data_IF_558228572598
#
_entry.id   IF_558228572598
#
_cell.length_a   1.000
_cell.length_b   1.000
_cell.length_c   1.000
_cell.angle_alpha   90.00
_cell.angle_beta   90.00
_cell.angle_gamma   90.00
#
_symmetry.space_group_name_H-M   'P 1'
#
loop_
_entity.id
_entity.type
_entity.pdbx_description
1 polymer ?
#
# COMPACT_ATOMS: atom_id res chain seq x y z
N UNK A 1 30.14 -14.34 -0.24
CA UNK A 1 30.07 -12.96 -1.06
C UNK A 1 28.28 -12.39 -0.67
N UNK A 2 27.53 -11.34 -0.76
CA UNK A 2 26.73 -11.12 -1.03
C UNK A 2 25.87 -11.21 -2.15
N UNK A 3 24.49 -11.41 -2.28
CA UNK A 3 23.94 -11.66 -3.91
C UNK A 3 24.80 -9.57 -4.23
N UNK A 4 24.13 -9.40 -5.50
CA UNK A 4 24.35 -8.45 -5.90
C UNK A 4 22.96 -8.06 -6.58
N UNK A 5 23.42 -6.68 -6.64
CA UNK A 5 22.08 -5.91 -7.30
C UNK A 5 21.58 -6.06 -8.68
N UNK A 6 20.42 -6.99 -8.83
CA UNK A 6 20.10 -7.31 -10.02
C UNK A 6 20.65 -8.74 -10.40
N UNK A 7 20.50 -9.29 -9.50
CA UNK A 7 20.31 -10.84 -9.44
C UNK A 7 19.12 -11.69 -9.37
N UNK A 8 19.58 -12.00 -10.38
CA UNK A 8 17.88 -12.99 -10.85
C UNK A 8 17.96 -14.15 -8.82
N UNK A 9 16.36 -13.75 -8.95
CA UNK A 9 16.00 -15.13 -7.74
C UNK A 9 14.57 -15.68 -8.08
N UNK A 10 14.49 -17.20 -7.26
CA UNK A 10 13.68 -17.55 -7.83
C UNK A 10 12.61 -17.85 -6.17
N UNK A 11 11.26 -17.51 -6.27
CA UNK A 11 10.98 -18.11 -5.43
C UNK A 11 9.24 -19.03 -4.94
N UNK A 12 9.10 -19.86 -4.62
CA UNK A 12 8.34 -20.69 -5.97
C UNK A 12 8.58 -20.95 -7.23
N UNK A 13 6.98 -20.94 -7.74
CA UNK A 13 7.11 -20.84 -9.06
C UNK A 13 7.60 -18.95 -10.28
N UNK A 14 8.18 -18.44 -9.31
CA UNK A 14 7.76 -17.18 -9.74
C UNK A 14 9.41 -16.16 -9.56
N UNK A 15 9.60 -15.40 -10.43
CA UNK A 15 10.74 -14.49 -10.78
C UNK A 15 11.40 -13.54 -9.93
N UNK A 16 12.13 -12.84 -9.48
CA UNK A 16 12.47 -11.64 -8.49
C UNK A 16 13.91 -11.29 -9.29
N UNK A 17 13.94 -9.87 -9.02
CA UNK A 17 15.21 -9.59 -9.36
C UNK A 17 15.77 -8.92 -7.36
N UNK A 18 17.13 -9.34 -7.17
CA UNK A 18 17.24 -8.61 -5.94
C UNK A 18 17.53 -7.38 -5.96
N UNK A 19 17.45 -6.38 -4.96
CA UNK A 19 17.41 -5.46 -4.67
C UNK A 19 18.03 -4.97 -3.41
N UNK A 20 19.15 -4.14 -3.40
CA UNK A 20 19.39 -4.04 -1.36
C UNK A 20 19.06 -2.42 -1.00
N UNK A 21 17.91 -2.31 0.09
CA UNK A 21 17.46 -1.27 0.51
C UNK A 21 17.82 -0.63 1.69
N UNK A 22 18.72 0.45 2.16
CA UNK A 22 19.30 0.64 3.02
C UNK A 22 20.30 -0.65 3.60
N UNK A 23 19.47 -1.17 4.75
CA UNK A 23 20.78 -1.88 5.09
C UNK A 23 20.42 -3.92 4.87
N UNK A 24 19.34 -3.99 4.31
CA UNK A 24 18.75 -5.36 4.02
C UNK A 24 18.20 -5.36 2.80
N UNK A 25 18.76 -7.16 2.29
CA UNK A 25 18.29 -7.17 0.54
C UNK A 25 16.62 -7.10 1.21
N UNK A 26 16.13 -6.99 -0.37
CA UNK A 26 15.22 -6.97 -0.67
C UNK A 26 14.79 -7.39 -2.31
N UNK A 27 13.79 -8.79 -2.68
CA UNK A 27 13.31 -9.21 -3.57
C UNK A 27 12.55 -8.61 -4.34
N UNK A 28 12.48 -7.93 -5.54
CA UNK A 28 11.39 -7.37 -6.34
C UNK A 28 10.70 -8.35 -7.46
N UNK A 29 9.40 -8.64 -7.49
CA UNK A 29 8.93 -9.57 -8.66
C UNK A 29 9.04 -9.25 -9.52
N UNK A 30 9.13 -9.79 -11.35
CA UNK A 30 9.36 -9.10 -12.33
C UNK A 30 7.86 -9.41 -13.02
N UNK A 31 6.93 -10.11 -12.50
CA UNK A 31 5.61 -10.20 -12.95
C UNK A 31 4.62 -8.90 -11.94
N UNK A 32 3.10 -8.88 -12.62
CA UNK A 32 2.07 -8.58 -12.17
C UNK A 32 1.18 -9.15 -11.48
N UNK A 33 0.64 -8.71 -10.75
CA UNK A 33 -0.87 -9.36 -10.61
C UNK A 33 -0.70 -9.61 -8.53
N UNK A 34 -1.59 -9.47 -8.35
CA UNK A 34 -2.17 -10.08 -6.88
C UNK A 34 -2.15 -11.75 -6.34
N UNK A 35 -1.04 -12.45 -7.36
CA UNK A 35 -1.11 -13.75 -7.34
C UNK A 35 0.12 -13.93 -6.37
N UNK A 36 0.83 -13.05 -6.23
CA UNK A 36 2.22 -12.66 -5.71
C UNK A 36 1.86 -12.80 -4.25
N UNK A 37 0.75 -12.35 -3.66
CA UNK A 37 0.57 -12.38 -2.45
C UNK A 37 0.37 -13.39 -1.81
N UNK A 38 0.19 -14.45 -2.90
CA UNK A 38 -0.23 -15.87 -1.75
C UNK A 38 1.06 -16.37 -1.13
N UNK A 39 2.78 -15.67 -1.77
CA UNK A 39 3.65 -16.52 -1.29
C UNK A 39 3.88 -16.23 0.03
N UNK A 40 4.19 -17.35 0.94
CA UNK A 40 4.21 -17.65 2.34
C UNK A 40 5.62 -17.51 2.93
N UNK A 41 5.50 -16.22 4.01
CA UNK A 41 7.22 -16.44 4.71
C UNK A 41 7.09 -17.79 5.14
N UNK A 42 9.13 -17.96 5.26
CA UNK A 42 9.03 -19.21 5.30
C UNK A 42 9.44 -20.23 3.68
N UNK A 43 9.31 -19.52 2.58
CA UNK A 43 9.74 -20.25 1.15
C UNK A 43 11.19 -20.23 1.08
N UNK A 44 11.87 -20.85 0.51
CA UNK A 44 12.87 -21.32 0.53
C UNK A 44 13.15 -19.97 -1.38
N UNK A 45 14.39 -19.13 -1.04
CA UNK A 45 14.70 -18.15 -1.46
C UNK A 45 15.80 -18.22 -2.60
N UNK A 46 16.20 -19.19 -3.86
CA UNK A 46 16.78 -19.87 -4.48
C UNK A 46 17.47 -18.36 -5.78
N UNK A 47 18.82 -18.51 -5.92
CA UNK A 47 19.54 -17.25 -6.44
C UNK A 47 19.45 -18.25 -8.06
N UNK A 48 19.56 -17.63 -9.07
CA UNK A 48 19.79 -18.20 -10.50
C UNK A 48 20.88 -18.61 -10.88
N UNK A 49 21.87 -17.76 -10.43
CA UNK A 49 23.35 -18.14 -10.19
C UNK A 49 24.18 -18.27 -9.16
N UNK A 50 24.74 -19.15 -8.96
CA UNK A 50 25.65 -19.67 -7.65
C UNK A 50 26.26 -18.03 -7.48
N UNK A 51 26.26 -17.69 -5.77
CA UNK A 51 26.18 -16.52 -5.03
C UNK A 51 27.24 -17.37 -3.80
N UNK A 52 28.67 -17.07 -4.26
CA UNK A 52 29.36 -17.73 -3.26
C UNK A 52 29.39 -17.30 -1.74
N UNK A 53 29.46 -18.13 -1.24
CA UNK A 53 29.21 -18.53 0.29
C UNK A 53 27.38 -17.95 0.51
N UNK A 54 26.69 -17.95 0.03
CA UNK A 54 25.08 -18.08 0.40
C UNK A 54 24.98 -19.38 1.09
N UNK A 55 24.64 -20.06 1.60
CA UNK A 55 23.91 -21.11 2.44
C UNK A 55 22.58 -21.34 2.28
N UNK A 56 21.62 -20.17 2.46
CA UNK A 56 20.36 -20.28 2.72
C UNK A 56 20.02 -18.99 2.49
N UNK A 57 18.81 -18.50 1.81
CA UNK A 57 17.85 -17.31 1.84
C UNK A 57 16.01 -17.48 1.90
N UNK A 58 15.41 -16.85 2.95
CA UNK A 58 14.14 -16.98 3.39
C UNK A 58 13.77 -15.81 3.03
N UNK A 59 12.21 -15.97 2.41
CA UNK A 59 11.42 -14.87 2.17
C UNK A 59 10.48 -14.59 3.74
N UNK A 60 11.19 -13.46 4.12
CA UNK A 60 11.00 -13.02 5.50
C UNK A 60 9.42 -12.80 5.99
N UNK A 61 8.78 -11.83 4.78
CA UNK A 61 7.53 -10.80 4.53
C UNK A 61 7.33 -10.11 3.49
N UNK A 62 6.50 -10.05 3.44
CA UNK A 62 5.74 -9.30 1.79
C UNK A 62 5.88 -7.82 2.40
N UNK A 63 7.04 -7.12 1.79
CA UNK A 63 6.71 -5.82 2.85
C UNK A 63 5.99 -5.25 1.97
N UNK A 64 5.64 -4.76 0.45
CA UNK A 64 4.66 -4.47 -0.29
C UNK A 64 3.95 -4.95 -1.11
N UNK A 65 2.62 -5.68 -0.77
CA UNK A 65 1.80 -6.13 -2.00
C UNK A 65 1.90 -5.97 -3.09
N UNK A 66 1.63 -6.93 -3.73
CA UNK A 66 1.40 -6.50 -5.44
C UNK A 66 -0.23 -6.37 -5.87
N UNK A 67 -0.10 -5.38 -6.93
CA UNK A 67 -1.79 -5.27 -7.04
C UNK A 67 -1.79 -5.36 -8.61
N UNK A 68 -3.18 -5.44 -8.67
CA UNK A 68 -3.70 -5.95 -10.27
C UNK A 68 -3.53 -4.59 -10.88
N UNK A 69 -3.80 -4.54 -12.16
CA UNK A 69 -3.38 -3.46 -13.25
C UNK A 69 -5.09 -2.81 -12.88
N UNK A 70 -4.88 -1.60 -12.48
CA UNK A 70 -6.11 -0.74 -12.36
C UNK A 70 -7.18 -0.46 -13.26
N UNK A 71 -8.54 -0.88 -12.77
CA UNK A 71 -9.93 -1.10 -13.93
C UNK A 71 -9.81 0.81 -14.37
N UNK A 72 -10.30 0.77 -15.44
CA UNK A 72 -11.03 1.62 -16.47
C UNK A 72 -11.92 3.01 -15.44
N UNK A 73 -12.76 2.43 -14.93
CA UNK A 73 -13.59 2.67 -14.02
C UNK A 73 -12.62 3.92 -13.01
N UNK A 74 -11.78 3.36 -11.86
CA UNK A 74 -11.21 3.77 -11.70
C UNK A 74 -10.28 4.21 -12.00
N UNK A 75 -9.32 4.48 -13.21
CA UNK A 75 -8.80 5.44 -13.37
C UNK A 75 -9.16 6.91 -14.15
N UNK A 76 -10.37 6.37 -14.86
CA UNK A 76 -11.11 7.50 -14.79
C UNK A 76 -11.81 8.75 -13.58
N UNK A 77 -12.01 7.78 -13.00
CA UNK A 77 -12.25 8.58 -11.57
C UNK A 77 -11.05 9.56 -11.35
N UNK A 78 -9.54 9.09 -10.84
CA UNK A 78 -8.58 9.08 -10.59
C UNK A 78 -8.25 10.26 -11.28
N UNK A 79 -8.59 10.51 -12.68
CA UNK A 79 -8.41 11.46 -13.69
C UNK A 79 -9.40 12.65 -13.32
N UNK A 80 -10.61 12.31 -13.26
CA UNK A 80 -11.61 13.54 -12.58
C UNK A 80 -11.22 14.38 -11.75
N UNK A 81 -11.16 13.52 -10.78
CA UNK A 81 -10.30 13.64 -9.52
C UNK A 81 -9.57 15.07 -9.24
N UNK A 82 -8.51 14.51 -10.47
CA UNK A 82 -6.64 15.40 -11.05
C UNK A 82 -7.76 16.73 -11.98
N UNK A 83 -7.97 16.74 -12.37
CA UNK A 83 -8.78 17.77 -13.38
C UNK A 83 -10.02 18.89 -12.13
N UNK A 84 -10.48 18.22 -11.23
CA UNK A 84 -11.65 18.78 -10.54
C UNK A 84 -11.01 19.40 -9.33
N UNK A 85 -9.78 19.55 -9.03
CA UNK A 85 -9.24 19.94 -7.89
C UNK A 85 -7.76 20.24 -8.28
N UNK A 86 -7.20 21.32 -8.79
CA UNK A 86 -6.05 21.37 -8.95
C UNK A 86 -5.30 21.40 -7.21
N UNK A 87 -3.74 20.67 -7.85
CA UNK A 87 -3.32 20.21 -6.59
C UNK A 87 -1.82 20.68 -6.50
N UNK A 88 -1.62 21.95 -6.09
CA UNK A 88 -0.81 23.26 -5.86
C UNK A 88 -0.78 23.45 -4.42
N UNK A 89 0.72 24.19 -3.81
CA UNK A 89 1.09 24.58 -3.02
C UNK A 89 1.01 23.87 -1.67
N UNK A 90 1.27 22.84 -1.79
CA UNK A 90 0.81 21.85 -0.40
C UNK A 90 -0.22 21.61 -0.06
N UNK A 91 -1.49 21.77 -0.86
CA UNK A 91 -2.83 21.84 -0.39
C UNK A 91 -3.72 20.08 -0.11
N UNK A 92 -4.54 20.26 0.23
CA UNK A 92 -5.31 19.00 0.99
C UNK A 92 -5.56 17.90 -0.26
N UNK A 93 -5.58 18.39 -1.87
CA UNK A 93 -5.57 17.69 -2.62
C UNK A 93 -4.03 17.13 -2.93
N UNK A 94 -3.04 17.76 -3.08
CA UNK A 94 -1.56 17.66 -3.37
C UNK A 94 -1.22 16.93 -1.86
N UNK A 95 -1.39 16.75 -1.42
CA UNK A 95 -0.79 15.87 -0.26
C UNK A 95 -1.69 14.44 -0.63
N UNK A 96 -3.10 14.43 -0.43
CA UNK A 96 -3.67 13.29 -0.92
C UNK A 96 -3.08 13.10 -1.88
N UNK A 97 -2.49 13.52 -3.46
CA UNK A 97 -2.32 12.83 -4.57
C UNK A 97 -0.85 11.56 -4.24
N UNK A 98 -0.10 12.78 -3.27
CA UNK A 98 1.42 12.10 -2.55
C UNK A 98 1.49 10.87 -2.22
N UNK A 99 0.72 10.83 -1.08
CA UNK A 99 0.49 9.89 -0.69
C UNK A 99 -0.51 8.44 -1.33
N UNK A 100 -1.34 8.89 -2.04
CA UNK A 100 -1.71 7.88 -3.00
C UNK A 100 -0.85 7.29 -4.39
N UNK A 101 0.09 8.11 -4.92
CA UNK A 101 1.23 7.64 -5.78
C UNK A 101 2.11 6.56 -5.65
N UNK A 102 1.90 6.14 -3.67
CA UNK A 102 2.84 5.30 -3.40
C UNK A 102 2.61 3.85 -3.40
N UNK A 103 3.02 2.81 -4.14
CA UNK A 103 2.25 1.66 -4.15
C UNK A 103 1.86 1.09 -2.69
N UNK A 104 1.22 0.29 -2.85
CA UNK A 104 0.45 0.17 -1.88
C UNK A 104 -0.67 0.80 -0.90
N UNK A 105 -0.92 2.11 -1.33
CA UNK A 105 -1.75 2.96 -0.84
C UNK A 105 -3.02 2.90 -1.91
N UNK A 106 -4.30 2.59 -1.35
CA UNK A 106 -5.60 3.00 -2.38
C UNK A 106 -5.96 4.00 -2.16
N UNK A 107 -6.38 4.65 -0.57
CA UNK A 107 -6.94 5.75 -0.53
C UNK A 107 -6.30 6.49 0.63
N UNK A 108 -6.13 8.11 0.64
CA UNK A 108 -5.73 8.43 1.49
C UNK A 108 -7.10 9.79 2.12
N UNK A 109 -7.18 9.51 3.69
CA UNK A 109 -7.82 10.96 4.22
C UNK A 109 -7.19 12.01 4.95
N UNK A 110 -6.87 12.94 4.62
CA UNK A 110 -6.33 14.17 4.74
C UNK A 110 -7.09 14.69 6.11
N UNK A 111 -6.58 15.18 7.48
CA UNK A 111 -7.02 15.70 8.53
C UNK A 111 -6.18 16.80 8.72
N UNK A 112 -6.36 18.10 8.49
CA UNK A 112 -5.64 19.13 8.83
C UNK A 112 -5.92 19.67 10.31
N UNK A 113 -4.97 20.57 11.20
CA UNK A 113 -4.89 20.59 12.18
C UNK A 113 -5.25 19.36 13.47
N UNK A 114 -4.98 18.46 13.26
CA UNK A 114 -5.47 17.86 14.09
C UNK A 114 -5.19 17.22 15.20
N UNK A 115 -3.65 18.13 15.45
CA UNK A 115 -3.21 18.29 16.78
C UNK A 115 -2.05 19.62 16.74
N UNK A 116 -2.95 20.44 16.45
CA UNK A 116 -2.60 21.74 16.66
C UNK A 116 -2.24 22.32 15.45
N UNK A 117 -1.51 23.54 15.34
CA UNK A 117 -1.23 24.38 14.33
C UNK A 117 -0.41 23.21 13.61
N UNK A 118 -0.18 23.79 12.12
CA UNK A 118 0.71 22.89 10.87
C UNK A 118 0.65 21.83 11.08
N UNK A 119 -0.14 20.78 11.61
CA UNK A 119 -0.32 19.60 11.48
C UNK A 119 -0.87 18.84 10.81
N UNK A 120 -1.37 18.05 9.96
CA UNK A 120 -1.74 17.36 8.99
C UNK A 120 -1.39 15.64 9.23
N UNK A 121 -2.62 15.05 9.40
CA UNK A 121 -2.60 13.37 9.28
C UNK A 121 -3.31 13.05 8.48
N UNK A 122 -2.49 12.13 7.51
CA UNK A 122 -2.96 11.17 6.16
C UNK A 122 -3.13 10.13 6.93
N UNK A 123 -4.73 9.35 6.94
CA UNK A 123 -5.32 8.29 7.20
C UNK A 123 -5.53 7.38 5.88
N UNK A 124 -4.90 6.17 5.78
CA UNK A 124 -4.49 5.48 4.94
C UNK A 124 -5.01 4.09 4.55
N UNK A 125 -5.63 3.64 3.42
CA UNK A 125 -6.19 2.55 3.66
C UNK A 125 -5.46 1.73 1.83
N UNK A 126 -5.19 0.35 2.27
CA UNK A 126 -4.97 -0.35 1.07
C UNK A 126 -5.26 0.03 0.07
N UNK A 127 -4.81 -0.50 -0.77
CA UNK A 127 -5.27 -0.73 -2.16
C UNK A 127 -6.91 -2.28 -2.40
N UNK A 128 -6.64 -2.60 -1.43
CA UNK A 128 -7.26 -4.04 -1.10
C UNK A 128 -8.96 -3.51 -0.12
N UNK A 129 -8.60 -2.24 0.12
CA UNK A 129 -9.75 -1.45 1.03
C UNK A 129 -9.57 -2.11 2.77
N UNK A 130 -8.57 -2.63 3.17
CA UNK A 130 -7.98 -3.34 4.22
C UNK A 130 -6.98 -2.36 5.01
N UNK A 131 -6.73 -2.76 6.15
CA UNK A 131 -5.84 -2.05 6.55
C UNK A 131 -4.34 -1.95 6.44
N UNK A 132 -3.07 -0.59 5.66
CA UNK A 132 -2.41 -1.48 5.35
C UNK A 132 -1.09 -2.14 5.69
N UNK A 133 -0.75 -2.57 5.21
CA UNK A 133 0.97 -2.83 6.36
C UNK A 133 1.95 -1.78 7.03
N UNK A 134 2.86 -1.93 7.94
CA UNK A 134 3.27 -1.16 8.76
C UNK A 134 4.62 -0.42 7.51
N UNK A 135 4.92 -1.27 6.63
CA UNK A 135 6.34 -0.68 5.74
C UNK A 135 5.51 0.14 4.99
N UNK A 136 4.28 0.01 4.60
CA UNK A 136 3.82 1.18 3.06
C UNK A 136 3.71 2.33 4.28
N UNK A 137 2.82 1.96 5.74
CA UNK A 137 2.87 3.78 5.95
C UNK A 137 4.01 4.39 6.42
N UNK A 138 5.27 3.18 6.79
CA UNK A 138 6.37 4.15 7.06
C UNK A 138 6.97 4.48 5.76
N UNK A 139 6.55 4.17 4.59
CA UNK A 139 6.92 4.65 2.88
C UNK A 139 6.53 5.66 2.91
N UNK A 140 5.20 6.11 3.15
CA UNK A 140 4.49 7.35 2.95
C UNK A 140 4.69 8.30 4.02
N UNK A 141 5.21 8.05 5.33
CA UNK A 141 5.68 9.24 6.38
C UNK A 141 7.08 9.42 5.56
N UNK A 142 8.17 8.77 5.63
CA UNK A 142 9.66 9.10 5.16
C UNK A 142 9.20 9.54 3.23
N UNK A 143 8.20 9.30 2.86
CA UNK A 143 8.11 9.89 1.53
C UNK A 143 7.54 11.66 1.68
N UNK A 144 6.56 12.18 2.17
CA UNK A 144 5.89 13.07 2.66
C UNK A 144 6.76 14.00 3.52
N UNK A 145 7.23 13.51 5.12
CA UNK A 145 7.68 14.05 5.77
C UNK A 145 8.53 13.39 6.78
N UNK A 146 9.77 12.78 6.73
CA UNK A 146 10.79 11.98 7.01
C UNK A 146 11.11 12.54 8.83
N UNK A 147 10.34 11.57 9.51
CA UNK A 147 10.44 11.48 10.61
C UNK A 147 9.61 12.62 11.73
N UNK A 148 8.12 13.22 10.98
CA UNK A 148 6.94 14.07 11.06
C UNK A 148 8.07 15.24 11.71
N UNK A 149 9.18 15.59 11.49
CA UNK A 149 9.31 16.93 12.05
C UNK A 149 9.20 18.49 11.02
N UNK A 150 8.64 18.44 9.85
CA UNK A 150 8.08 19.46 9.31
C UNK A 150 9.43 20.14 8.86
N UNK A 151 10.71 19.62 8.44
CA UNK A 151 11.99 20.48 8.08
C UNK A 151 12.03 20.42 6.27
N UNK A 152 10.89 19.82 5.82
CA UNK A 152 10.57 20.18 4.15
C UNK A 152 11.45 19.18 3.32
N UNK A 153 12.35 17.80 4.23
CA UNK A 153 13.09 17.28 3.31
C UNK A 153 12.49 15.84 2.65
N UNK A 154 10.92 16.45 2.96
CA UNK A 154 10.14 15.30 2.23
C UNK A 154 9.50 16.07 0.76
N UNK A 155 8.29 15.43 0.55
CA UNK A 155 7.36 15.85 -0.42
C UNK A 155 6.93 17.66 0.08
N UNK A 156 6.53 17.34 1.55
CA UNK A 156 5.96 18.13 2.48
C UNK A 156 6.94 19.82 2.44
N UNK A 157 5.76 20.75 2.81
CA UNK A 157 6.46 22.09 2.67
C UNK A 157 7.41 22.11 4.60
N UNK A 158 8.24 22.72 4.32
CA UNK A 158 8.73 22.99 5.72
C UNK A 158 7.33 23.42 6.95
N UNK A 159 7.64 23.27 7.69
CA UNK A 159 6.75 23.97 8.70
C UNK A 159 5.06 23.25 8.80
N UNK A 160 4.99 22.12 7.83
CA UNK A 160 3.96 21.14 7.49
C UNK A 160 4.43 20.01 8.34
N UNK A 161 3.72 19.47 9.70
CA UNK A 161 4.17 18.36 10.12
C UNK A 161 2.89 17.00 10.15
N UNK A 162 3.79 16.32 8.89
CA UNK A 162 2.46 15.21 8.50
C UNK A 162 2.76 14.17 9.15
N UNK A 163 1.85 13.31 9.55
CA UNK A 163 1.59 11.70 10.52
C UNK A 163 0.78 11.03 9.59
N UNK A 164 1.15 9.93 9.07
CA UNK A 164 0.66 8.74 8.27
C UNK A 164 0.37 7.70 9.77
N UNK A 165 -0.67 7.46 9.41
CA UNK A 165 -1.47 6.32 10.18
C UNK A 165 -2.65 5.03 8.98
N UNK A 166 -2.39 4.31 9.69
CA UNK A 166 -3.60 3.11 8.97
C UNK A 166 -4.69 3.38 9.23
N UNK A 167 -5.69 3.80 8.69
CA UNK A 167 -7.34 3.87 8.80
C UNK A 167 -7.51 1.99 9.53
N UNK A 168 -8.17 2.23 10.38
CA UNK A 168 -8.50 0.70 11.91
C UNK A 168 -9.89 0.25 11.06
N UNK A 169 -9.96 -0.86 11.00
CA UNK A 169 -10.76 -1.74 10.75
C UNK A 169 -12.26 -1.82 11.62
N UNK A 170 -13.23 -0.88 11.53
CA UNK A 170 -14.76 -1.06 12.41
C UNK A 170 -15.65 -2.26 11.89
N UNK A 171 -15.92 -2.84 12.52
CA UNK A 171 -16.80 -3.99 12.20
C UNK A 171 -17.98 -3.40 12.77
N UNK A 172 -19.10 -3.67 11.56
CA UNK A 172 -20.70 -3.47 11.69
C UNK A 172 -21.35 -4.82 11.78
N UNK A 173 -21.64 -5.04 12.88
CA UNK A 173 -22.77 -5.98 12.72
C UNK A 173 -24.54 -5.34 12.37
N UNK A 174 -24.93 -5.36 11.27
CA UNK A 174 -26.21 -5.09 11.22
C UNK A 174 -27.08 -7.08 11.06
N UNK A 175 -28.45 -6.91 11.98
CA UNK A 175 -29.43 -7.66 12.37
C UNK A 175 -30.55 -7.10 10.88
N UNK A 176 -30.99 -8.31 10.12
CA UNK A 176 -31.91 -7.56 9.50
C UNK A 176 -33.40 -8.48 9.60
N UNK A 177 -34.17 -8.06 9.77
CA UNK A 177 -35.78 -9.11 9.91
C UNK A 177 -36.51 -8.75 9.01
N UNK A 178 -36.60 -9.70 7.72
CA UNK A 178 -37.22 -9.47 6.15
C UNK A 178 -38.35 -10.23 6.37
N UNK A 179 -39.54 -9.66 6.06
CA UNK A 179 -41.00 -10.37 6.51
C UNK A 179 -41.21 -10.13 4.44
N UNK A 180 -41.12 -11.39 3.74
CA UNK A 180 -41.68 -11.48 2.56
C UNK A 180 -43.30 -11.18 2.54
N UNK A 181 -42.98 -10.27 1.67
CA UNK A 181 -44.69 -10.07 1.20
C UNK A 181 -45.35 -11.28 0.05
N UNK A 182 -46.76 -12.24 0.52
CA UNK A 182 -47.46 -12.82 -0.06
C UNK A 182 -47.23 -13.48 -1.10
N UNK A 183 -47.00 -12.34 -2.19
CA UNK A 183 -46.92 -12.48 -3.54
C UNK A 183 -45.31 -12.20 -4.38
N UNK A 184 -44.49 -12.34 -3.57
CA UNK A 184 -43.03 -12.44 -3.55
C UNK A 184 -42.35 -13.46 -4.42
N UNK A 185 -42.08 -14.07 -5.98
CA UNK A 185 -41.05 -15.31 -6.47
C UNK A 185 -39.62 -14.87 -5.34
N UNK A 186 -39.14 -14.47 -4.87
CA UNK A 186 -38.10 -14.14 -4.14
C UNK A 186 -37.34 -15.64 -3.84
N UNK A 187 -36.39 -16.48 -4.27
CA UNK A 187 -35.84 -17.45 -3.86
C UNK A 187 -34.82 -17.10 -2.28
N UNK A 188 -35.31 -18.10 -1.81
CA UNK A 188 -34.23 -18.06 -0.24
C UNK A 188 -32.74 -18.52 -0.61
N UNK A 189 -32.30 -18.54 -1.48
CA UNK A 189 -31.27 -19.23 -1.72
C UNK A 189 -29.93 -18.22 -1.83
N UNK A 190 -30.62 -17.35 -1.93
CA UNK A 190 -29.51 -15.69 -2.35
C UNK A 190 -29.06 -15.10 -0.82
N UNK A 191 -29.47 -15.42 -0.42
CA UNK A 191 -29.53 -14.52 1.56
C UNK A 191 -28.05 -15.54 1.77
N UNK A 192 -26.97 -16.09 1.79
CA UNK A 192 -25.73 -16.68 2.21
C UNK A 192 -24.74 -15.83 2.13
#
# INVERSE_FOLDING_TARGET
>A
AEPQVGDLMSCDDHFFTAQKLENRWVIVSEETGTDMNALVPGLPVIPDQDVDNLISATLKEIAIPAVDMEEDDSARSRYIDKLSGPAENGNKVQIRSWCEEIQGVGRTRIVPLWNGDCTVLGIIISTEGTEPAESVIKLVQDTIDPGAQGFGEGKATFGCFFTAVAAKKQEISIKLDVTKKAESTYNSTQTS
#
